data_IF_135550489699
#
_entry.id   IF_135550489699
#
_cell.length_a   1.000
_cell.length_b   1.000
_cell.length_c   1.000
_cell.angle_alpha   90.00
_cell.angle_beta   90.00
_cell.angle_gamma   90.00
#
_symmetry.space_group_name_H-M   'P 1'
#
loop_
_entity.id
_entity.type
_entity.pdbx_description
1 polymer ?
#
# COMPACT_ATOMS: atom_id res chain seq x y z
N UNK A 1 -5.94 -12.00 64.42
CA UNK A 1 -4.89 -11.40 63.38
C UNK A 1 -5.40 -12.52 62.05
N UNK A 2 -6.37 -11.77 61.47
CA UNK A 2 -6.58 -12.54 60.50
C UNK A 2 -7.26 -11.54 59.20
N UNK A 3 -7.27 -10.68 59.16
CA UNK A 3 -7.97 -9.73 58.05
C UNK A 3 -7.36 -8.87 57.29
N UNK A 4 -5.82 -8.93 57.71
CA UNK A 4 -5.23 -8.33 56.91
C UNK A 4 -4.65 -8.98 55.41
N UNK A 5 -4.62 -10.35 55.61
CA UNK A 5 -4.20 -11.51 54.45
C UNK A 5 -5.11 -11.56 53.18
N UNK A 6 -6.25 -11.28 53.12
CA UNK A 6 -7.18 -10.99 52.32
C UNK A 6 -7.18 -10.08 51.29
N UNK A 7 -6.25 -9.13 51.82
CA UNK A 7 -6.63 -7.51 50.89
C UNK A 7 -5.39 -7.74 49.88
N UNK A 8 -4.36 -8.30 50.56
CA UNK A 8 -3.03 -8.70 49.35
C UNK A 8 -3.16 -9.56 48.54
N UNK A 9 -4.12 -10.65 48.49
CA UNK A 9 -4.21 -11.20 47.17
C UNK A 9 -5.02 -10.65 46.26
N UNK A 10 -5.85 -9.79 46.75
CA UNK A 10 -7.06 -8.95 45.57
C UNK A 10 -6.10 -7.87 44.96
N UNK A 11 -5.24 -7.24 45.38
CA UNK A 11 -4.37 -6.33 45.06
C UNK A 11 -3.21 -6.66 43.85
N UNK A 12 -2.84 -8.47 44.62
CA UNK A 12 -1.80 -8.60 43.25
C UNK A 12 -2.77 -9.70 42.16
N UNK A 13 -4.19 -10.01 42.25
CA UNK A 13 -4.89 -10.44 41.18
C UNK A 13 -5.14 -9.24 40.47
N UNK A 14 -5.91 -8.20 40.92
CA UNK A 14 -5.68 -6.35 40.49
C UNK A 14 -4.60 -6.04 39.62
N UNK A 15 -3.62 -5.97 39.68
CA UNK A 15 -2.30 -5.55 38.61
C UNK A 15 -2.27 -6.64 38.02
N UNK A 16 -2.78 -7.91 37.97
CA UNK A 16 -2.58 -9.06 36.79
C UNK A 16 -3.56 -9.04 36.00
N UNK A 17 -4.44 -8.35 36.53
CA UNK A 17 -5.76 -8.07 34.83
C UNK A 17 -5.36 -6.79 34.64
N UNK A 18 -4.34 -5.84 34.62
CA UNK A 18 -3.70 -4.78 34.19
C UNK A 18 -2.50 -4.32 33.49
N UNK A 19 -1.83 -5.78 33.06
CA UNK A 19 -1.21 -6.21 32.15
C UNK A 19 -2.07 -6.52 31.04
N UNK A 20 -2.35 -5.44 29.91
CA UNK A 20 -3.16 -5.49 28.82
C UNK A 20 -1.76 -6.52 28.22
N UNK A 21 -2.49 -7.68 27.28
CA UNK A 21 -1.49 -8.33 26.30
C UNK A 21 -0.80 -7.96 25.61
N UNK A 22 0.57 -8.77 26.09
CA UNK A 22 2.25 -7.86 25.78
C UNK A 22 2.63 -8.25 24.41
N UNK A 23 1.84 -9.60 24.05
CA UNK A 23 1.83 -10.71 22.45
C UNK A 23 0.80 -10.64 22.38
N UNK A 24 1.04 -11.25 20.65
CA UNK A 24 -0.38 -11.52 20.20
C UNK A 24 0.29 -12.98 19.30
N UNK A 25 -0.41 -13.68 18.91
CA UNK A 25 -0.35 -14.55 17.84
C UNK A 25 -1.13 -14.05 16.37
N UNK A 26 0.04 -14.10 15.38
CA UNK A 26 -0.35 -14.08 14.21
C UNK A 26 -0.77 -15.09 13.58
N UNK A 27 -1.61 -15.63 12.96
CA UNK A 27 -1.69 -16.54 12.26
C UNK A 27 -3.27 -16.51 11.23
N UNK A 28 -2.65 -16.23 10.52
CA UNK A 28 -3.45 -16.00 9.30
C UNK A 28 -4.93 -17.23 9.48
N UNK A 29 -5.52 -17.07 9.58
CA UNK A 29 -6.72 -18.19 8.73
C UNK A 29 -8.03 -17.59 9.07
N UNK A 30 -8.63 -18.04 7.62
CA UNK A 30 -10.04 -17.11 8.01
C UNK A 30 -10.88 -18.49 7.33
N UNK A 31 -12.22 -19.05 7.99
CA UNK A 31 -12.62 -19.94 7.76
C UNK A 31 -13.99 -19.86 6.95
N UNK A 32 -14.69 -18.44 6.76
CA UNK A 32 -15.50 -18.14 5.84
C UNK A 32 -15.14 -17.06 4.91
N UNK A 33 -15.34 -16.69 3.30
CA UNK A 33 -15.06 -16.02 2.61
C UNK A 33 -15.47 -14.36 3.49
N UNK A 34 -15.11 -13.42 3.26
CA UNK A 34 -15.74 -12.14 3.37
C UNK A 34 -15.59 -11.04 2.56
N UNK A 35 -16.46 -10.39 1.94
CA UNK A 35 -16.88 -9.24 1.00
C UNK A 35 -16.50 -8.09 1.66
N UNK A 36 -15.46 -7.41 1.42
CA UNK A 36 -15.28 -5.94 2.05
C UNK A 36 -14.74 -4.69 0.58
N UNK A 37 -15.87 -3.77 1.03
CA UNK A 37 -15.64 -2.37 0.32
C UNK A 37 -14.61 -1.62 0.63
N UNK A 38 -13.85 -1.80 -0.74
CA UNK A 38 -12.65 -1.07 -0.57
C UNK A 38 -12.55 0.76 -0.54
N UNK A 39 -12.22 1.39 0.17
CA UNK A 39 -12.02 2.94 -0.45
C UNK A 39 -10.65 3.10 -0.59
N UNK A 40 -10.29 3.78 -1.55
CA UNK A 40 -8.85 3.98 -1.83
C UNK A 40 -8.66 5.93 -2.09
N UNK A 41 -7.82 6.12 -1.39
CA UNK A 41 -7.58 7.56 -1.50
C UNK A 41 -5.82 7.62 -2.02
N UNK A 42 -5.76 8.17 -3.46
CA UNK A 42 -4.02 8.39 -2.95
C UNK A 42 -4.03 10.58 -3.36
N UNK A 43 -3.02 10.74 -3.16
CA UNK A 43 -2.41 12.08 -3.10
C UNK A 43 -1.21 12.20 -3.80
N UNK A 44 -0.62 12.48 -4.48
CA UNK A 44 0.66 13.04 -5.08
C UNK A 44 0.90 14.70 -5.52
N UNK A 45 1.76 14.79 -4.86
CA UNK A 45 2.66 16.34 -5.21
C UNK A 45 3.77 15.94 -5.61
N UNK A 46 4.11 17.36 -6.10
CA UNK A 46 5.72 17.78 -6.74
C UNK A 46 6.15 18.56 -5.85
N UNK A 47 6.99 18.91 -4.79
CA UNK A 47 7.57 19.72 -4.22
C UNK A 47 8.72 20.57 -5.20
N UNK A 48 8.61 21.81 -5.11
CA UNK A 48 9.93 22.59 -5.71
C UNK A 48 11.46 22.46 -4.95
N UNK A 49 12.14 23.37 -5.42
CA UNK A 49 13.55 23.60 -4.53
C UNK A 49 13.41 24.17 -2.86
N UNK A 50 12.74 24.29 -3.00
CA UNK A 50 12.08 25.27 -1.50
C UNK A 50 11.07 24.53 -0.39
N UNK A 51 10.70 23.55 -1.31
CA UNK A 51 9.61 22.47 -0.84
C UNK A 51 8.16 22.75 -0.56
N UNK A 52 7.94 24.24 -1.27
CA UNK A 52 6.82 24.75 -2.08
C UNK A 52 6.01 23.84 -2.75
N UNK A 53 4.97 23.16 -2.67
CA UNK A 53 3.98 22.49 -3.49
C UNK A 53 3.36 23.29 -5.01
N UNK A 54 3.65 22.62 -5.84
CA UNK A 54 3.86 23.07 -7.00
C UNK A 54 2.36 22.64 -7.84
N UNK A 55 2.32 21.32 -8.12
CA UNK A 55 1.01 20.56 -8.27
C UNK A 55 0.49 19.68 -7.27
N UNK A 56 -0.43 19.25 -7.04
CA UNK A 56 -1.09 18.39 -6.15
C UNK A 56 -2.31 17.81 -7.13
N UNK A 57 -2.66 16.28 -6.88
CA UNK A 57 -3.64 15.38 -7.53
C UNK A 57 -4.23 14.35 -6.73
N UNK A 58 -5.19 14.40 -6.09
CA UNK A 58 -6.46 13.69 -5.08
C UNK A 58 -6.88 13.13 -6.30
N UNK A 59 -7.15 11.56 -6.04
CA UNK A 59 -7.73 10.45 -6.75
C UNK A 59 -8.59 9.37 -5.64
N UNK A 60 -9.77 9.34 -5.67
CA UNK A 60 -10.30 8.48 -4.63
C UNK A 60 -10.89 7.02 -5.79
N UNK A 61 -10.83 6.31 -5.44
CA UNK A 61 -11.44 5.16 -5.98
C UNK A 61 -12.23 4.08 -4.43
N UNK A 62 -13.31 3.10 -5.87
CA UNK A 62 -13.61 2.06 -4.65
C UNK A 62 -13.57 0.92 -5.71
N UNK A 63 -13.82 -0.11 -4.60
CA UNK A 63 -13.68 -1.75 -5.36
C UNK A 63 -14.28 -2.51 -4.45
N UNK A 64 -14.90 -3.76 -4.89
CA UNK A 64 -15.52 -4.87 -3.79
C UNK A 64 -14.22 -5.64 -3.84
N UNK A 65 -13.83 -6.03 -2.67
CA UNK A 65 -13.23 -7.19 -2.43
C UNK A 65 -13.84 -8.26 -1.94
N UNK A 66 -13.10 -9.63 -2.46
CA UNK A 66 -13.64 -10.84 -2.15
C UNK A 66 -12.12 -11.26 -1.54
N UNK A 67 -12.35 -11.58 -0.06
CA UNK A 67 -10.98 -12.61 0.31
C UNK A 67 -11.82 -13.47 0.91
N UNK A 68 -10.68 -14.63 0.51
CA UNK A 68 -10.88 -16.39 1.06
C UNK A 68 -10.06 -16.56 1.41
N UNK A 69 -9.42 -18.11 2.10
CA UNK A 69 -8.22 -18.49 2.29
C UNK A 69 -8.69 -20.28 2.13
N UNK A 70 -7.50 -20.93 1.53
CA UNK A 70 -8.07 -22.24 1.89
C UNK A 70 -6.34 -23.01 2.55
N UNK A 71 -6.54 -23.24 3.46
CA UNK A 71 -5.30 -23.58 4.30
C UNK A 71 -4.29 -22.14 4.52
N UNK A 72 -3.05 -22.55 3.73
CA UNK A 72 -2.29 -21.17 3.71
C UNK A 72 -2.40 -20.37 2.52
N UNK A 73 -3.02 -20.71 1.56
CA UNK A 73 -3.54 -19.78 0.48
C UNK A 73 -4.55 -18.94 1.01
N UNK A 74 -3.97 -17.57 0.23
CA UNK A 74 -5.05 -16.43 0.56
C UNK A 74 -5.72 -16.29 -1.11
N UNK A 75 -6.83 -16.22 -1.43
CA UNK A 75 -7.30 -15.96 -2.44
C UNK A 75 -7.74 -14.24 -2.52
N UNK A 76 -7.69 -13.12 -3.33
CA UNK A 76 -8.07 -12.08 -3.33
C UNK A 76 -8.75 -11.40 -4.85
N UNK A 77 -9.70 -11.31 -4.75
CA UNK A 77 -10.40 -11.10 -6.25
C UNK A 77 -11.07 -9.59 -5.57
N UNK A 78 -10.60 -8.36 -6.61
CA UNK A 78 -10.92 -7.08 -6.60
C UNK A 78 -11.87 -6.81 -7.96
N UNK A 79 -12.56 -6.03 -7.70
CA UNK A 79 -13.74 -6.03 -8.18
C UNK A 79 -13.83 -4.14 -8.34
N UNK A 80 -13.47 -3.72 -9.25
CA UNK A 80 -13.48 -1.83 -9.17
C UNK A 80 -14.73 -1.00 -9.59
N UNK A 81 -15.41 -0.16 -8.85
CA UNK A 81 -17.01 0.72 -9.04
C UNK A 81 -16.07 1.86 -9.72
N UNK A 82 -16.42 1.66 -11.15
CA UNK A 82 -15.96 2.73 -11.63
C UNK A 82 -16.84 4.23 -11.24
N UNK A 83 -18.27 4.04 -11.26
CA UNK A 83 -19.52 5.16 -11.15
C UNK A 83 -19.11 5.89 -9.51
N UNK A 84 -18.29 5.12 -8.89
CA UNK A 84 -18.25 5.64 -7.46
C UNK A 84 -17.39 6.33 -7.62
N UNK A 85 -15.79 6.74 -8.50
CA UNK A 85 -14.68 7.14 -8.47
C UNK A 85 -14.65 8.41 -8.46
N UNK A 86 -13.98 9.49 -8.51
CA UNK A 86 -13.99 11.03 -8.24
C UNK A 86 -12.49 11.28 -8.45
N UNK A 87 -12.58 12.89 -8.75
CA UNK A 87 -10.95 12.99 -9.11
C UNK A 87 -10.49 13.13 -10.88
N UNK A 88 -9.51 13.21 -11.31
CA UNK A 88 -9.11 13.21 -13.01
C UNK A 88 -9.54 11.84 -13.42
N UNK A 89 -10.92 10.92 -12.89
CA UNK A 89 -11.09 9.85 -13.71
C UNK A 89 -11.96 10.09 -14.34
N UNK A 90 -12.96 11.43 -14.23
CA UNK A 90 -14.21 12.02 -14.90
C UNK A 90 -13.67 12.41 -16.72
N UNK A 91 -12.49 12.83 -16.71
CA UNK A 91 -12.02 13.81 -17.36
C UNK A 91 -10.87 13.08 -18.61
N UNK A 92 -9.75 12.62 -17.73
CA UNK A 92 -8.62 11.59 -18.10
C UNK A 92 -8.37 10.65 -16.67
N UNK A 93 -8.62 9.54 -17.24
CA UNK A 93 -8.24 8.58 -16.89
C UNK A 93 -6.22 8.18 -16.37
N UNK A 94 -6.19 8.40 -15.20
CA UNK A 94 -4.29 8.14 -14.96
C UNK A 94 -4.29 7.29 -14.85
N UNK A 95 -2.74 6.54 -15.70
CA UNK A 95 -2.22 5.55 -16.01
C UNK A 95 -2.21 4.44 -14.74
N UNK A 96 -2.26 4.72 -13.59
CA UNK A 96 -2.34 4.79 -12.23
C UNK A 96 -3.97 3.53 -12.03
N UNK A 97 -4.70 4.16 -13.11
CA UNK A 97 -6.46 3.54 -12.90
C UNK A 97 -6.67 2.47 -14.51
N UNK A 98 -5.85 2.38 -15.07
CA UNK A 98 -5.83 1.86 -16.49
C UNK A 98 -6.20 -0.09 -15.95
N UNK A 99 -4.87 -0.48 -15.18
CA UNK A 99 -5.27 -1.90 -14.74
C UNK A 99 -6.80 -1.90 -13.78
N UNK A 100 -6.93 -1.14 -12.85
CA UNK A 100 -8.47 -0.78 -12.49
C UNK A 100 -9.69 -1.11 -12.98
N UNK A 101 -9.79 -1.56 -14.63
CA UNK A 101 -10.93 -1.66 -15.15
C UNK A 101 -11.47 -2.54 -15.40
N UNK A 102 -10.45 -3.42 -14.62
CA UNK A 102 -10.80 -4.78 -15.00
C UNK A 102 -10.96 -5.81 -13.54
N UNK A 103 -11.09 -6.90 -13.46
CA UNK A 103 -11.16 -7.77 -12.01
C UNK A 103 -9.71 -7.91 -12.00
N UNK A 104 -8.97 -7.71 -10.77
CA UNK A 104 -7.78 -8.04 -10.42
C UNK A 104 -7.83 -9.44 -9.21
N UNK A 105 -7.18 -10.45 -9.31
CA UNK A 105 -6.83 -11.45 -8.99
C UNK A 105 -5.60 -11.75 -8.30
N UNK A 106 -5.73 -12.27 -6.88
CA UNK A 106 -4.32 -12.09 -6.58
C UNK A 106 -4.27 -13.45 -5.57
N UNK A 107 -3.38 -14.39 -5.46
CA UNK A 107 -3.10 -15.63 -4.91
C UNK A 107 -2.49 -15.42 -4.30
N UNK A 108 -2.07 -15.79 -2.71
CA UNK A 108 -0.89 -15.83 -2.19
C UNK A 108 -0.48 -16.88 -0.93
N UNK A 109 0.30 -17.50 -0.78
CA UNK A 109 1.07 -18.09 0.12
C UNK A 109 1.76 -17.77 1.11
N UNK A 110 0.68 -17.70 2.19
CA UNK A 110 1.45 -16.54 3.59
C UNK A 110 1.52 -15.35 3.01
N UNK A 111 2.49 -14.56 2.86
CA UNK A 111 2.75 -13.27 1.96
C UNK A 111 3.57 -13.61 0.57
N UNK A 112 3.97 -14.75 0.37
CA UNK A 112 4.33 -15.11 -1.32
C UNK A 112 3.31 -14.69 -2.16
N UNK A 113 3.07 -13.91 -2.80
CA UNK A 113 2.32 -13.85 -4.12
C UNK A 113 2.98 -14.98 -5.09
N UNK A 114 1.87 -15.67 -5.46
CA UNK A 114 2.03 -16.41 -6.25
C UNK A 114 1.50 -16.64 -7.76
N UNK A 115 0.63 -15.60 -7.36
CA UNK A 115 -0.17 -15.45 -9.23
C UNK A 115 -0.49 -14.69 -9.09
N UNK A 116 -0.63 -13.15 -9.63
CA UNK A 116 -1.22 -11.70 -9.94
C UNK A 116 -2.01 -11.82 -11.22
N UNK A 117 -3.11 -11.59 -11.42
CA UNK A 117 -4.09 -11.66 -13.09
C UNK A 117 -4.80 -10.05 -13.34
N UNK A 118 -5.09 -9.83 -14.20
CA UNK A 118 -6.30 -8.58 -14.49
C UNK A 118 -5.58 -7.53 -15.08
N UNK A 119 -4.36 -7.46 -14.13
CA UNK A 119 -3.35 -6.52 -14.22
C UNK A 119 -3.12 -5.80 -15.97
N UNK A 120 -2.71 -7.42 -16.56
CA UNK A 120 -2.24 -7.27 -18.21
C UNK A 120 -3.60 -6.80 -18.78
N UNK A 121 -4.90 -7.16 -18.39
CA UNK A 121 -6.14 -7.42 -19.37
C UNK A 121 -6.66 -5.81 -19.33
N UNK A 122 -6.60 -5.32 -18.06
CA UNK A 122 -7.07 -4.03 -18.14
C UNK A 122 -6.20 -3.15 -18.54
N UNK A 123 -5.06 -3.22 -18.45
CA UNK A 123 -3.90 -2.34 -18.92
C UNK A 123 -4.04 -2.27 -20.62
N UNK A 124 -3.93 -3.34 -21.14
CA UNK A 124 -4.28 -3.83 -22.64
C UNK A 124 -5.84 -3.10 -22.97
N UNK A 125 -6.72 -3.31 -22.12
CA UNK A 125 -8.43 -2.80 -22.54
C UNK A 125 -8.47 -1.29 -22.67
N UNK A 126 -7.21 -0.39 -22.00
CA UNK A 126 -7.12 1.15 -21.55
C UNK A 126 -6.33 1.42 -22.67
N UNK A 127 -5.45 0.49 -23.08
CA UNK A 127 -4.43 1.03 -24.62
C UNK A 127 -5.79 0.70 -25.94
N UNK A 128 -6.60 -0.12 -26.05
CA UNK A 128 -7.05 -0.25 -27.07
C UNK A 128 -8.41 0.41 -26.91
N UNK A 129 -8.99 1.10 -26.24
CA UNK A 129 -11.09 1.42 -25.79
C UNK A 129 -10.32 3.07 -25.53
N UNK A 130 -9.52 3.63 -24.96
CA UNK A 130 -9.43 4.95 -24.46
C UNK A 130 -9.02 5.99 -25.24
N UNK A 131 -9.19 6.86 -25.70
CA UNK A 131 -8.69 8.00 -26.73
C UNK A 131 -7.72 8.63 -25.50
N UNK A 132 -6.31 8.94 -26.28
CA UNK A 132 -5.69 9.41 -25.03
C UNK A 132 -4.44 10.30 -25.95
N UNK A 133 -3.92 11.42 -25.47
CA UNK A 133 -2.80 12.13 -26.47
C UNK A 133 -1.79 10.70 -26.85
N UNK A 134 -0.75 10.80 -28.11
CA UNK A 134 0.15 10.22 -28.54
C UNK A 134 1.12 9.81 -27.13
N UNK A 135 1.28 11.01 -26.60
CA UNK A 135 2.96 10.65 -25.25
C UNK A 135 2.04 10.19 -24.48
N UNK A 136 0.71 10.18 -23.88
CA UNK A 136 0.56 9.19 -22.96
C UNK A 136 0.96 7.64 -23.32
N UNK A 137 0.22 7.49 -24.66
CA UNK A 137 0.35 6.36 -25.15
C UNK A 137 1.38 5.75 -25.67
N UNK A 138 2.37 6.24 -25.75
CA UNK A 138 3.71 6.23 -25.91
C UNK A 138 4.39 5.67 -24.66
N UNK A 139 4.16 6.60 -23.06
CA UNK A 139 4.44 6.12 -21.86
C UNK A 139 3.79 4.64 -21.21
N UNK A 140 2.80 4.27 -21.95
CA UNK A 140 1.86 3.15 -21.54
C UNK A 140 2.31 2.11 -22.12
N UNK A 141 2.96 2.47 -23.35
CA UNK A 141 4.01 1.00 -24.28
C UNK A 141 4.80 1.08 -23.63
N UNK A 142 5.58 1.56 -22.61
CA UNK A 142 6.70 1.51 -21.83
C UNK A 142 6.98 -0.36 -21.25
N UNK A 143 8.01 -1.11 -21.82
CA UNK A 143 7.56 -2.80 -21.50
C UNK A 143 7.78 -2.74 -19.72
N UNK A 144 8.74 -1.75 -19.26
CA UNK A 144 8.42 -1.34 -17.80
C UNK A 144 7.82 -1.64 -17.05
N UNK A 145 6.79 -0.88 -17.53
CA UNK A 145 5.48 -0.31 -17.22
C UNK A 145 4.67 -1.48 -16.21
N UNK A 146 4.11 -2.39 -16.58
CA UNK A 146 2.83 -3.42 -16.57
C UNK A 146 3.97 -4.48 -15.35
N UNK A 147 5.33 -4.74 -15.39
CA UNK A 147 6.12 -5.13 -14.48
C UNK A 147 5.90 -4.41 -13.21
N UNK A 148 6.70 -3.39 -13.60
CA UNK A 148 6.48 -1.98 -12.21
C UNK A 148 5.06 -2.39 -11.09
N UNK A 149 3.85 -2.07 -12.31
CA UNK A 149 2.72 -2.22 -11.52
C UNK A 149 2.35 -3.54 -10.76
N UNK A 150 3.03 -4.46 -11.43
CA UNK A 150 2.24 -5.98 -10.94
C UNK A 150 3.66 -6.35 -9.42
N UNK A 151 4.95 -5.27 -9.61
CA UNK A 151 5.73 -5.38 -8.09
C UNK A 151 5.03 -4.55 -7.74
N UNK A 152 4.62 -3.53 -7.18
CA UNK A 152 4.15 -2.88 -6.60
C UNK A 152 3.37 -3.44 -6.34
N UNK A 153 1.80 -4.10 -6.34
CA UNK A 153 0.53 -4.82 -5.70
C UNK A 153 1.16 -5.93 -4.96
N UNK A 154 2.39 -6.79 -5.55
CA UNK A 154 3.01 -7.93 -4.87
C UNK A 154 3.49 -7.22 -3.17
N UNK A 155 4.43 -6.28 -3.79
CA UNK A 155 5.49 -5.42 -2.73
C UNK A 155 4.03 -4.87 -1.00
N UNK A 156 2.71 -4.48 -1.95
CA UNK A 156 1.73 -4.06 -0.69
C UNK A 156 1.35 -4.80 -0.18
N UNK A 157 1.29 -6.45 -0.72
CA UNK A 157 0.24 -7.70 -0.08
C UNK A 157 1.86 -8.13 0.72
N UNK A 158 2.88 -8.03 -0.03
CA UNK A 158 3.80 -8.84 1.40
C UNK A 158 4.65 -7.90 3.14
N UNK A 159 4.09 -6.57 2.13
CA UNK A 159 4.15 -5.18 3.38
C UNK A 159 2.92 -6.13 4.31
N UNK A 160 1.85 -6.07 4.38
CA UNK A 160 0.81 -6.17 4.74
C UNK A 160 0.13 -7.13 5.51
N UNK A 161 0.89 -8.31 5.41
CA UNK A 161 1.10 -9.56 5.47
C UNK A 161 2.39 -9.94 6.23
N UNK A 162 3.12 -9.10 6.55
CA UNK A 162 4.95 -9.32 6.89
C UNK A 162 4.49 -9.71 8.49
N UNK A 163 4.38 -9.88 9.65
CA UNK A 163 3.67 -9.95 10.74
C UNK A 163 3.43 -11.52 10.55
N UNK A 164 4.04 -12.63 11.33
CA UNK A 164 3.52 -13.98 11.76
C UNK A 164 3.94 -14.58 12.69
N UNK A 165 3.52 -15.93 13.55
CA UNK A 165 3.79 -16.06 15.03
C UNK A 165 3.43 -15.20 15.99
N UNK A 166 4.35 -15.55 17.05
CA UNK A 166 3.72 -14.86 18.52
C UNK A 166 4.95 -13.21 17.83
N UNK A 167 4.13 -12.25 17.88
CA UNK A 167 4.58 -10.94 18.23
C UNK A 167 4.49 -10.46 19.18
N UNK A 168 5.42 -9.20 20.07
CA UNK A 168 4.84 -7.73 21.11
C UNK A 168 3.88 -7.08 20.43
N UNK A 169 2.78 -7.14 21.04
CA UNK A 169 2.12 -5.75 20.79
C UNK A 169 1.95 -4.30 20.60
N UNK A 170 2.99 -4.53 21.25
CA UNK A 170 3.86 -2.54 21.14
C UNK A 170 5.20 -2.64 21.18
N UNK A 171 6.35 -2.56 20.04
CA UNK A 171 7.22 -2.43 20.06
C UNK A 171 7.98 -2.74 19.02
N UNK A 172 9.49 -2.63 18.78
CA UNK A 172 10.22 -2.76 17.21
C UNK A 172 10.38 -4.19 17.38
N UNK A 173 10.12 -4.71 16.01
CA UNK A 173 10.07 -6.33 15.58
C UNK A 173 11.06 -6.76 14.65
N UNK A 174 11.62 -5.95 14.38
CA UNK A 174 12.59 -6.08 12.90
C UNK A 174 13.50 -6.70 13.22
N UNK A 175 14.58 -7.20 14.39
CA UNK A 175 14.99 -8.30 14.70
C UNK A 175 14.41 -9.86 14.51
N UNK A 176 13.27 -9.94 15.19
CA UNK A 176 12.67 -11.08 15.08
C UNK A 176 11.92 -11.33 13.71
N UNK A 177 11.76 -10.65 12.66
CA UNK A 177 11.21 -10.60 11.30
C UNK A 177 12.71 -10.99 10.55
N UNK A 178 13.73 -10.18 11.14
CA UNK A 178 14.69 -11.06 10.12
C UNK A 178 15.25 -12.46 10.39
N UNK A 179 15.03 -13.10 11.74
CA UNK A 179 15.34 -14.16 12.19
C UNK A 179 14.48 -14.75 11.50
N UNK A 180 13.14 -14.69 11.20
CA UNK A 180 12.42 -15.36 10.56
C UNK A 180 12.79 -15.35 8.77
N UNK A 181 13.27 -14.38 8.74
CA UNK A 181 13.60 -14.17 6.96
C UNK A 181 12.82 -13.68 6.45
N UNK A 182 11.52 -13.07 7.27
CA UNK A 182 10.79 -12.07 6.45
C UNK A 182 11.35 -10.79 6.13
N UNK A 183 12.06 -10.37 5.85
CA UNK A 183 13.21 -8.58 5.72
C UNK A 183 13.79 -8.74 4.26
N UNK A 184 13.75 -9.80 3.97
CA UNK A 184 14.47 -10.14 2.44
C UNK A 184 13.45 -9.79 1.33
N UNK A 185 13.89 -8.48 0.95
CA UNK A 185 13.34 -8.25 -0.50
C UNK A 185 14.51 -7.43 -1.33
N UNK A 186 14.13 -7.95 -2.92
CA UNK A 186 15.29 -7.86 -3.78
C UNK A 186 15.68 -5.99 -3.97
N UNK A 187 14.64 -5.11 -4.11
CA UNK A 187 14.74 -3.79 -4.20
C UNK A 187 14.66 -3.38 -3.26
N UNK A 188 14.04 -3.35 -1.97
CA UNK A 188 13.43 -2.49 -1.03
C UNK A 188 14.52 -3.05 0.25
N UNK A 189 14.99 -1.97 1.35
CA UNK A 189 15.15 -2.30 2.33
C UNK A 189 14.77 -2.01 3.28
N UNK A 190 14.19 -2.72 4.27
CA UNK A 190 13.43 -2.72 5.71
C UNK A 190 14.52 -1.89 6.65
N UNK A 191 14.04 -0.40 7.35
CA UNK A 191 15.16 -0.07 7.71
C UNK A 191 14.55 -0.59 9.62
N UNK A 192 13.06 -0.54 10.10
CA UNK A 192 12.50 -0.89 10.66
C UNK A 192 11.08 -1.59 10.89
N UNK A 193 10.34 -2.47 11.70
CA UNK A 193 9.29 -2.60 11.53
C UNK A 193 8.61 -2.27 13.38
N UNK A 194 7.32 -1.86 13.33
CA UNK A 194 7.56 -1.19 14.72
C UNK A 194 5.91 -1.85 15.00
N UNK A 195 5.55 -2.49 15.95
CA UNK A 195 4.05 -2.43 16.40
C UNK A 195 3.27 -1.64 17.32
N UNK A 196 2.11 -0.95 16.96
CA UNK A 196 1.86 0.29 17.94
C UNK A 196 0.93 -0.25 18.81
N UNK A 197 -0.08 -1.22 18.76
CA UNK A 197 -0.94 -1.99 19.31
C UNK A 197 -2.20 -2.40 18.61
N UNK A 198 -3.35 -2.28 19.88
CA UNK A 198 -4.79 -2.87 18.85
C UNK A 198 -5.13 -1.27 18.80
N UNK A 199 -6.04 -1.75 17.41
CA UNK A 199 -7.07 -0.72 17.84
C UNK A 199 -8.32 -1.22 17.24
N UNK A 200 -9.27 -0.65 17.56
CA UNK A 200 -10.73 -1.22 16.60
C UNK A 200 -11.04 -0.37 15.75
N UNK A 201 -11.45 -1.10 14.42
CA UNK A 201 -12.12 -0.52 13.48
C UNK A 201 -12.89 -1.45 12.61
N UNK A 202 -14.20 -0.83 12.20
CA UNK A 202 -15.65 -1.58 11.56
C UNK A 202 -15.89 -2.49 12.56
N UNK A 203 -15.50 -2.01 14.13
CA UNK A 203 -15.87 -3.58 14.59
C UNK A 203 -15.12 -4.53 15.10
N UNK A 204 -13.64 -4.36 14.42
CA UNK A 204 -12.78 -5.38 14.16
C UNK A 204 -11.51 -4.81 15.16
N UNK A 205 -10.99 -5.95 15.74
CA UNK A 205 -9.87 -5.96 16.23
C UNK A 205 -8.65 -6.00 15.99
N UNK A 206 -8.06 -4.65 15.32
CA UNK A 206 -6.67 -4.92 14.13
C UNK A 206 -5.93 -4.72 14.99
N UNK A 207 -4.24 -5.35 14.73
CA UNK A 207 -3.50 -4.85 15.52
C UNK A 207 -2.30 -3.73 14.45
N UNK A 208 -1.99 -2.83 14.88
CA UNK A 208 -1.28 -1.54 14.48
C UNK A 208 0.41 -1.97 14.17
N UNK A 209 0.29 -1.69 12.95
CA UNK A 209 2.25 -1.63 12.80
C UNK A 209 2.19 -0.68 11.59
N UNK A 210 3.90 -0.39 11.79
CA UNK A 210 4.37 0.21 10.57
C UNK A 210 5.68 -0.26 9.86
N UNK A 211 5.77 -0.25 8.73
CA UNK A 211 7.18 -0.70 8.32
C UNK A 211 7.88 0.91 7.58
N UNK A 212 8.93 1.04 7.78
CA UNK A 212 9.83 1.81 7.42
C UNK A 212 10.62 1.40 6.41
N UNK A 213 11.27 1.72 5.42
CA UNK A 213 11.51 1.18 4.58
C UNK A 213 12.35 2.51 3.40
N UNK A 214 13.47 2.11 2.71
CA UNK A 214 14.15 2.57 1.27
C UNK A 214 13.79 1.61 0.07
N UNK A 215 13.37 2.10 -0.81
CA UNK A 215 13.85 1.78 -1.99
C UNK A 215 14.66 2.62 -3.00
N UNK A 216 15.08 2.16 -3.89
CA UNK A 216 15.36 2.97 -5.03
C UNK A 216 15.17 2.35 -6.28
N UNK A 217 14.25 3.15 -6.81
CA UNK A 217 13.76 3.04 -8.37
C UNK A 217 13.85 3.92 -9.45
N UNK A 218 14.08 3.09 -10.56
CA UNK A 218 14.64 3.96 -11.91
C UNK A 218 12.94 3.77 -11.95
N UNK A 219 12.35 4.99 -12.31
CA UNK A 219 11.22 5.90 -12.51
C UNK A 219 10.74 4.88 -13.71
N UNK A 220 9.28 4.53 -14.08
CA UNK A 220 9.12 4.88 -15.26
C UNK A 220 8.55 5.96 -15.24
N UNK A 221 8.60 6.24 -16.82
CA UNK A 221 8.42 7.46 -17.62
C UNK A 221 7.14 8.62 -17.37
N UNK A 222 6.49 8.03 -16.55
CA UNK A 222 4.78 8.35 -16.21
C UNK A 222 5.39 10.14 -14.97
N UNK A 223 5.76 9.54 -13.80
CA UNK A 223 6.58 10.41 -13.02
C UNK A 223 6.88 11.98 -13.89
N UNK A 224 8.06 11.47 -14.65
CA UNK A 224 8.42 12.65 -15.72
C UNK A 224 7.52 14.06 -15.90
N UNK A 225 6.77 12.95 -16.61
CA UNK A 225 5.77 13.75 -17.25
C UNK A 225 5.23 15.23 -16.85
N UNK A 226 4.68 14.64 -15.24
CA UNK A 226 4.21 15.61 -14.27
C UNK A 226 4.90 16.58 -14.15
N UNK A 227 6.52 15.93 -13.68
CA UNK A 227 7.38 17.07 -13.59
C UNK A 227 7.97 18.50 -13.98
N UNK A 228 8.10 17.64 -16.00
CA UNK A 228 8.46 18.22 -17.22
C UNK A 228 7.16 19.10 -17.59
N UNK A 229 6.15 18.74 -17.35
CA UNK A 229 4.78 19.73 -17.28
C UNK A 229 4.56 20.81 -16.17
N UNK A 230 5.19 20.74 -15.32
CA UNK A 230 5.45 21.89 -13.97
C UNK A 230 5.83 22.71 -13.94
N UNK A 231 6.89 23.16 -14.69
CA UNK A 231 7.98 24.29 -14.92
C UNK A 231 9.19 23.79 -14.02
N UNK A 232 9.29 22.89 -13.37
CA UNK A 232 10.07 22.46 -12.18
C UNK A 232 11.49 22.21 -12.83
N UNK A 233 11.30 21.24 -14.33
CA UNK A 233 11.88 20.64 -14.59
C UNK A 233 13.21 22.14 -16.04
N UNK A 234 13.85 22.01 -15.76
CA UNK A 234 14.52 23.16 -17.17
C UNK A 234 14.46 22.71 -18.48
N UNK A 235 13.81 23.36 -19.08
CA UNK A 235 13.48 22.91 -20.53
C UNK A 235 14.91 21.85 -21.59
N UNK A 236 15.95 22.73 -20.99
CA UNK A 236 17.22 21.89 -21.12
C UNK A 236 16.86 20.17 -21.17
N UNK A 237 16.69 19.92 -19.71
CA UNK A 237 16.56 18.68 -19.52
C UNK A 237 15.15 18.06 -20.08
N UNK A 238 13.98 18.76 -20.46
CA UNK A 238 13.10 18.10 -21.10
C UNK A 238 13.08 16.76 -22.25
N UNK A 239 14.27 16.79 -22.86
CA UNK A 239 14.18 15.53 -23.79
C UNK A 239 15.00 14.38 -23.24
N UNK A 240 15.29 14.06 -22.02
CA UNK A 240 16.22 13.41 -21.38
C UNK A 240 15.61 12.59 -20.47
N UNK A 241 14.56 11.34 -21.25
CA UNK A 241 13.54 10.67 -20.33
C UNK A 241 13.84 9.47 -19.65
N UNK A 242 15.86 8.94 -20.29
CA UNK A 242 16.28 7.53 -19.12
C UNK A 242 16.89 7.91 -18.68
N UNK A 243 17.08 7.21 -17.52
CA UNK A 243 17.89 7.13 -16.41
C UNK A 243 17.59 8.10 -15.40
N UNK A 244 16.30 8.72 -15.33
CA UNK A 244 15.56 9.09 -13.82
C UNK A 244 15.88 8.52 -12.52
N UNK A 245 16.96 8.42 -11.92
CA UNK A 245 16.62 7.29 -10.43
C UNK A 245 16.30 8.15 -9.61
N UNK A 246 15.07 7.65 -8.76
CA UNK A 246 14.93 8.13 -6.97
C UNK A 246 15.28 7.48 -5.78
N UNK A 247 15.22 7.77 -5.44
CA UNK A 247 15.42 6.94 -3.56
C UNK A 247 13.81 7.59 -2.88
N UNK A 248 13.41 6.92 -2.11
CA UNK A 248 12.28 6.66 -1.78
C UNK A 248 12.75 6.32 -0.31
N UNK A 249 12.02 7.32 0.80
CA UNK A 249 12.03 6.80 2.37
C UNK A 249 10.35 6.71 2.26
N UNK A 250 10.01 5.40 2.56
CA UNK A 250 8.53 5.16 2.75
C UNK A 250 8.24 4.74 3.98
N UNK A 251 7.04 5.05 4.73
CA UNK A 251 6.12 4.87 5.65
C UNK A 251 5.30 3.58 5.71
N UNK A 252 4.98 2.57 5.89
CA UNK A 252 3.96 2.00 5.47
C UNK A 252 3.07 1.66 6.69
N UNK A 253 2.03 1.84 7.19
CA UNK A 253 1.34 1.64 8.19
C UNK A 253 0.18 0.34 7.71
N UNK A 254 0.27 -0.26 8.28
CA UNK A 254 -0.51 -1.34 8.38
C UNK A 254 -1.94 -1.37 9.87
N UNK A 255 -3.51 -1.42 9.41
CA UNK A 255 -4.15 -2.25 10.75
C UNK A 255 -4.32 -3.49 9.82
N UNK A 256 -4.04 -4.53 10.53
CA UNK A 256 -4.38 -5.88 10.06
C UNK A 256 -5.12 -6.73 11.37
N UNK A 257 -6.32 -7.39 11.05
CA UNK A 257 -7.23 -8.67 12.02
C UNK A 257 -6.07 -9.51 11.92
N UNK A 258 -4.98 -10.16 13.37
CA UNK A 258 -3.79 -10.94 13.26
C UNK A 258 -4.45 -12.63 13.17
N UNK A 259 -5.52 -12.31 13.51
CA UNK A 259 -5.83 -13.90 13.43
C UNK A 259 -6.55 -14.49 11.88
N UNK A 260 -6.90 -13.95 11.22
CA UNK A 260 -7.85 -13.59 9.75
C UNK A 260 -6.71 -13.19 8.82
N UNK A 261 -5.87 -12.38 8.96
CA UNK A 261 -5.18 -11.78 7.90
C UNK A 261 -6.21 -10.30 6.88
N UNK A 262 -7.26 -10.12 7.09
CA UNK A 262 -7.90 -9.21 6.83
C UNK A 262 -7.53 -7.61 6.82
N UNK A 263 -7.05 -7.41 6.44
CA UNK A 263 -6.78 -5.92 6.47
C UNK A 263 -8.11 -4.71 6.88
N UNK A 264 -7.96 -4.10 7.76
CA UNK A 264 -8.43 -3.00 8.09
C UNK A 264 -8.59 -1.89 7.33
N UNK A 265 -6.99 -1.32 7.37
CA UNK A 265 -6.33 -0.05 7.02
C UNK A 265 -5.04 -0.44 6.32
N UNK A 266 -4.32 0.12 5.18
CA UNK A 266 -2.91 0.44 4.84
C UNK A 266 -2.85 1.91 4.34
N UNK A 267 -1.96 2.70 5.19
CA UNK A 267 -1.40 3.88 4.42
C UNK A 267 -0.21 3.64 4.03
N UNK A 268 -0.07 4.35 3.18
CA UNK A 268 1.36 4.25 2.64
C UNK A 268 1.73 5.89 2.37
N UNK A 269 2.86 6.75 2.91
CA UNK A 269 3.78 7.82 2.61
C UNK A 269 5.31 7.76 2.40
N UNK A 270 4.99 8.11 0.61
CA UNK A 270 6.82 7.86 0.16
C UNK A 270 6.83 9.58 -0.24
N UNK A 271 8.47 10.12 0.25
CA UNK A 271 9.12 10.96 -0.02
C UNK A 271 10.07 10.80 -0.61
N UNK A 272 10.47 10.83 -2.31
CA UNK A 272 11.41 10.61 -2.98
C UNK A 272 12.23 12.10 -3.50
N UNK A 273 13.13 11.77 -3.21
CA UNK A 273 14.09 12.24 -4.47
C UNK A 273 14.76 11.91 -5.43
N UNK A 274 14.49 12.92 -6.64
CA UNK A 274 15.07 12.51 -8.16
C UNK A 274 16.33 13.46 -8.38
N UNK A 275 16.65 12.59 -9.20
CA UNK A 275 18.26 13.05 -9.86
C UNK A 275 18.08 12.79 -10.99
N UNK A 276 18.28 13.87 -11.78
CA UNK A 276 18.51 13.91 -13.29
C UNK A 276 19.72 14.46 -13.68
N UNK A 277 20.21 14.26 -14.57
CA UNK A 277 21.72 14.60 -14.85
C UNK A 277 21.74 14.51 -16.89
N UNK A 278 21.93 15.64 -16.97
CA UNK A 278 22.39 16.07 -18.37
C UNK A 278 23.20 14.77 -19.18
N UNK A 279 23.12 14.65 -20.05
CA UNK A 279 24.03 13.49 -20.55
C UNK A 279 24.98 14.12 -20.89
N UNK A 280 25.57 15.57 -21.93
CA UNK A 280 26.60 16.23 -22.68
C UNK A 280 26.82 17.20 -21.55
N UNK A 281 25.90 17.94 -20.82
CA UNK A 281 26.71 19.08 -20.39
C UNK A 281 26.82 18.51 -18.79
N UNK A 282 26.35 17.24 -18.14
CA UNK A 282 26.66 16.76 -16.88
C UNK A 282 25.63 17.64 -15.92
N UNK A 283 25.63 18.68 -16.14
CA UNK A 283 24.23 19.36 -15.22
C UNK A 283 23.50 18.81 -14.61
N UNK A 284 23.08 19.11 -13.51
CA UNK A 284 21.79 17.71 -13.07
C UNK A 284 20.69 18.82 -12.22
N UNK A 285 19.77 18.58 -11.70
CA UNK A 285 18.57 18.93 -11.25
C UNK A 285 17.97 17.90 -10.92
N UNK A 286 17.72 18.10 -9.45
CA UNK A 286 16.87 17.52 -8.22
C UNK A 286 16.06 18.27 -7.92
N UNK A 287 15.09 17.02 -7.96
CA UNK A 287 13.58 17.18 -7.06
C UNK A 287 12.96 16.08 -6.30
N UNK A 288 11.63 16.59 -5.15
CA UNK A 288 11.25 16.27 -4.53
C UNK A 288 9.67 15.40 -4.80
N UNK A 289 9.27 14.82 -4.28
CA UNK A 289 7.94 14.45 -4.73
C UNK A 289 7.54 13.73 -3.29
N UNK A 290 5.55 13.67 -3.12
CA UNK A 290 5.17 13.37 -1.73
C UNK A 290 4.34 12.44 -2.61
N UNK A 291 4.17 11.34 -2.42
CA UNK A 291 2.81 10.01 -2.68
C UNK A 291 2.75 9.89 -1.00
N UNK A 292 0.91 10.04 -1.15
CA UNK A 292 0.78 8.74 -0.14
C UNK A 292 -0.69 8.36 -0.52
N UNK A 293 -0.62 7.31 -0.20
CA UNK A 293 -1.90 6.57 -0.83
C UNK A 293 -2.73 6.17 1.09
N UNK A 294 -3.91 6.26 1.12
CA UNK A 294 -5.39 5.65 2.31
C UNK A 294 -5.88 4.66 1.30
N UNK A 295 -5.90 3.10 2.13
CA UNK A 295 -6.72 2.21 1.94
C UNK A 295 -7.75 2.03 3.01
N UNK A 296 -8.82 1.62 3.01
CA UNK A 296 -9.89 1.49 3.76
C UNK A 296 -10.68 0.44 3.58
N UNK A 297 -10.82 -0.52 4.11
CA UNK A 297 -11.39 -1.94 4.18
C UNK A 297 -12.74 -2.18 4.94
N UNK A 298 -13.84 -1.78 4.79
CA UNK A 298 -15.02 -2.50 5.19
C UNK A 298 -15.65 -3.33 5.07
N UNK A 299 -16.10 -3.87 5.77
CA UNK A 299 -16.77 -5.26 6.04
C UNK A 299 -18.05 -4.83 5.43
N UNK A 300 -18.65 -5.39 3.90
CA UNK A 300 -19.40 -4.77 3.34
C UNK A 300 -20.98 -5.88 3.72
N UNK A 301 -21.86 -4.79 4.80
CA UNK A 301 -23.36 -5.68 5.56
C UNK A 301 -24.15 -5.53 4.51
N UNK A 302 -24.57 -6.97 3.97
CA UNK A 302 -25.93 -7.07 3.52
C UNK A 302 -26.65 -6.06 4.10
N UNK A 303 -27.59 -5.28 3.40
CA UNK A 303 -28.51 -4.63 3.70
C UNK A 303 -29.58 -5.84 3.55
N UNK A 304 -30.24 -5.87 5.19
CA UNK A 304 -31.77 -6.99 5.15
C UNK A 304 -32.46 -6.32 3.80
N UNK A 305 -32.68 -7.02 3.31
CA UNK A 305 -34.02 -7.03 1.95
C UNK A 305 -35.18 -6.44 2.72
N UNK A 306 -35.45 -5.31 2.50
CA UNK A 306 -36.75 -4.62 2.67
C UNK A 306 -37.61 -5.09 2.74
N UNK A 307 -38.18 -6.01 3.98
CA UNK A 307 -39.49 -6.50 3.85
C UNK A 307 -40.78 -5.83 3.27
N UNK A 308 -40.45 -6.12 2.19
CA UNK A 308 -42.11 -5.78 1.41
C UNK A 308 -43.49 -6.01 1.92
#
# INVERSE_FOLDING_TARGET
MNKIKFLSGMFVAAMLSACGESEVSVDYKLNDPVTLELYTESYYATLDLKGEEKMGTITATYADVNYSMKGDTAFVKRNYVIDKSRGYLKNFMPTELAWRINEVNLTAVDRNVTSLTGIDDGYDTLLAHIPMPSRWRAQLLNPDFKPHLKRLEKHRWEMSHLLKGVVPVKGNVTELLKQQGRLNFALIKIDSVVTKGFTNRDHRKCLDYVVYLHETESFPYFIWEQHVGSKIVPDKFKLYTSGLKGEYRTEFEVMIEPTTGVPCQEREVKVGTHTMIHPETKDSVTFTSHVSYERLYNIKREMPEAAE
#
